data_IF_860782467174
#
_entry.id   IF_860782467174
#
_cell.length_a   1.000
_cell.length_b   1.000
_cell.length_c   1.000
_cell.angle_alpha   90.00
_cell.angle_beta   90.00
_cell.angle_gamma   90.00
#
_symmetry.space_group_name_H-M   'P 1'
#
loop_
_entity.id
_entity.type
_entity.pdbx_description
1 polymer ?
#
# COMPACT_ATOMS: atom_id res chain seq x y z
N UNK A 1 -1.25 57.43 13.72
CA UNK A 1 -0.13 56.39 13.60
C UNK A 1 -0.58 54.97 12.58
N UNK A 2 -0.44 54.41 12.19
CA UNK A 2 -0.69 53.66 11.15
C UNK A 2 -0.39 51.86 11.76
N UNK A 3 -1.29 51.00 11.71
CA UNK A 3 -0.92 49.70 12.42
C UNK A 3 -0.22 48.69 11.43
N UNK A 4 0.39 47.93 11.71
CA UNK A 4 1.76 47.65 11.78
C UNK A 4 1.17 45.75 12.31
N UNK A 5 0.93 45.50 12.79
CA UNK A 5 1.09 44.15 13.77
C UNK A 5 -0.28 43.25 13.38
N UNK A 6 0.11 42.81 11.51
CA UNK A 6 -0.60 41.03 11.20
C UNK A 6 -0.04 40.34 10.53
N UNK A 7 0.83 40.25 10.88
CA UNK A 7 2.05 39.25 9.04
C UNK A 7 2.20 37.76 10.32
N UNK A 8 3.43 38.34 11.21
CA UNK A 8 3.21 36.53 11.80
C UNK A 8 2.96 35.13 11.77
N UNK A 9 2.03 34.75 12.05
CA UNK A 9 0.57 33.90 12.57
C UNK A 9 0.55 33.28 11.16
N UNK A 10 0.94 33.29 9.97
CA UNK A 10 0.89 32.60 8.62
C UNK A 10 1.87 31.42 8.39
N UNK A 11 3.03 31.76 8.99
CA UNK A 11 3.69 30.54 8.81
C UNK A 11 3.79 29.47 9.58
N UNK A 12 3.73 29.43 10.95
CA UNK A 12 3.62 27.84 11.23
C UNK A 12 2.45 27.14 10.89
N UNK A 13 1.36 27.50 9.76
CA UNK A 13 0.57 26.24 9.65
C UNK A 13 0.98 25.64 8.55
N UNK A 14 2.02 26.26 7.67
CA UNK A 14 2.21 26.13 6.43
C UNK A 14 3.23 24.46 6.67
N UNK A 15 4.24 24.40 7.54
CA UNK A 15 5.15 23.35 8.01
C UNK A 15 4.31 21.98 8.59
N UNK A 16 3.28 22.15 9.03
CA UNK A 16 2.40 20.97 10.08
C UNK A 16 2.18 19.98 8.93
N UNK A 17 1.44 20.90 7.59
CA UNK A 17 0.78 20.38 6.32
C UNK A 17 1.42 19.56 5.60
N UNK A 18 3.09 19.61 5.37
CA UNK A 18 3.70 18.85 4.81
C UNK A 18 4.36 17.75 5.40
N UNK A 19 3.88 17.80 6.59
CA UNK A 19 4.23 16.33 7.14
C UNK A 19 3.29 15.38 7.22
N UNK A 20 1.93 15.70 7.58
CA UNK A 20 0.88 14.66 7.13
C UNK A 20 0.76 14.29 5.79
N UNK A 21 1.31 15.31 5.08
CA UNK A 21 0.87 14.72 3.35
C UNK A 21 1.82 13.35 3.74
N UNK A 22 3.44 13.76 3.23
CA UNK A 22 4.30 13.02 3.80
C UNK A 22 3.81 11.41 4.49
N UNK A 23 3.34 11.23 5.78
CA UNK A 23 3.15 9.93 6.07
C UNK A 23 1.76 9.53 6.05
N UNK A 24 0.71 10.25 4.81
CA UNK A 24 -0.52 8.99 4.36
C UNK A 24 -0.12 9.13 2.87
N UNK A 25 1.15 9.61 1.93
CA UNK A 25 1.43 8.97 1.09
C UNK A 25 2.36 7.63 1.82
N UNK A 26 3.28 7.57 2.51
CA UNK A 26 4.05 6.59 3.12
C UNK A 26 3.21 5.87 3.66
N UNK A 27 1.96 5.86 4.35
CA UNK A 27 0.92 4.54 4.78
C UNK A 27 0.07 3.95 3.19
N UNK A 28 0.03 4.87 2.15
CA UNK A 28 -0.75 4.51 1.04
C UNK A 28 0.09 3.90 0.17
N UNK A 29 1.42 3.64 0.02
CA UNK A 29 2.43 2.99 -0.93
C UNK A 29 3.11 1.94 0.59
N UNK A 30 2.47 1.89 1.26
CA UNK A 30 2.54 0.27 2.57
C UNK A 30 1.42 -0.44 2.05
N UNK A 31 0.28 0.46 2.30
CA UNK A 31 -1.02 -0.64 2.01
C UNK A 31 -0.95 -1.16 0.19
N UNK A 32 -0.24 -0.23 -0.56
CA UNK A 32 -0.14 -0.92 -2.21
C UNK A 32 1.10 -2.39 -1.83
N UNK A 33 2.10 -1.82 -1.10
CA UNK A 33 3.19 -3.23 -1.34
C UNK A 33 2.22 -4.16 -0.79
N UNK A 34 1.39 -3.82 0.56
CA UNK A 34 0.33 -5.48 1.16
C UNK A 34 -0.35 -5.88 0.64
N UNK A 35 -1.04 -4.68 -0.55
CA UNK A 35 -2.22 -5.93 -1.85
C UNK A 35 -0.86 -6.90 -2.76
N UNK A 36 -0.11 -5.80 -2.84
CA UNK A 36 1.24 -6.72 -3.93
C UNK A 36 1.54 -8.21 -3.09
N UNK A 37 1.71 -7.75 -2.06
CA UNK A 37 2.45 -8.95 -1.18
C UNK A 37 1.62 -10.09 -1.15
N UNK A 38 0.06 -9.57 -0.79
CA UNK A 38 -1.26 -11.00 -1.51
C UNK A 38 -1.57 -11.45 -2.34
N UNK A 39 -1.22 -10.64 -3.14
CA UNK A 39 -1.70 -11.01 -4.52
C UNK A 39 -0.65 -12.20 -4.92
N UNK A 40 1.22 -11.78 -4.47
CA UNK A 40 1.78 -12.44 -5.23
C UNK A 40 2.07 -14.01 -3.98
N UNK A 41 1.65 -13.84 -2.94
CA UNK A 41 1.52 -15.01 -1.44
C UNK A 41 0.45 -15.59 -2.31
N UNK A 42 -0.28 -15.39 -2.91
CA UNK A 42 -2.01 -15.97 -3.18
C UNK A 42 -1.63 -17.21 -4.77
N UNK A 43 -0.94 -16.34 -5.54
CA UNK A 43 -0.19 -17.33 -6.78
C UNK A 43 1.07 -18.27 -6.88
N UNK A 44 2.07 -17.34 -6.14
CA UNK A 44 3.29 -18.37 -5.17
C UNK A 44 3.04 -19.88 -4.44
N UNK A 45 2.06 -19.36 -3.71
CA UNK A 45 1.84 -19.88 -2.56
C UNK A 45 0.25 -21.10 -3.08
N UNK A 46 -0.17 -21.00 -3.94
CA UNK A 46 -1.68 -21.57 -4.50
C UNK A 46 -2.92 -21.52 -3.61
N UNK A 47 -2.88 -20.18 -2.45
CA UNK A 47 -3.78 -19.78 -2.00
C UNK A 47 -5.12 -19.28 -2.66
N UNK A 48 -6.14 -19.59 -1.52
CA UNK A 48 -7.20 -19.89 -2.50
C UNK A 48 -7.56 -17.85 -2.50
N UNK A 49 -7.53 -17.98 -3.96
CA UNK A 49 -8.63 -16.10 -3.90
C UNK A 49 -9.67 -16.87 -5.31
N UNK A 50 -10.76 -16.50 -4.99
CA UNK A 50 -11.77 -15.95 -5.81
C UNK A 50 -12.04 -15.16 -7.00
N UNK A 51 -12.15 -15.34 -8.16
CA UNK A 51 -12.43 -14.38 -9.22
C UNK A 51 -13.17 -13.08 -8.64
N UNK A 52 -13.84 -12.88 -8.26
CA UNK A 52 -14.54 -11.39 -7.23
C UNK A 52 -13.50 -11.15 -6.29
N UNK A 53 -12.73 -11.72 -5.36
CA UNK A 53 -11.55 -11.13 -4.59
C UNK A 53 -10.65 -10.92 -4.97
N UNK A 54 -10.25 -11.44 -6.33
CA UNK A 54 -9.43 -10.63 -7.33
C UNK A 54 -9.65 -9.88 -8.30
N UNK A 55 -10.47 -9.52 -8.65
CA UNK A 55 -11.02 -8.20 -9.31
C UNK A 55 -11.24 -6.68 -8.30
N UNK A 56 -11.00 -7.40 -6.69
CA UNK A 56 -11.55 -5.96 -5.96
C UNK A 56 -9.94 -5.70 -5.77
N UNK A 57 -9.32 -7.02 -5.24
CA UNK A 57 -7.52 -6.57 -5.14
C UNK A 57 -6.56 -5.49 -5.90
N UNK A 58 -7.14 -6.16 -7.23
CA UNK A 58 -7.06 -5.65 -8.46
C UNK A 58 -7.29 -3.77 -8.33
N UNK A 59 -8.54 -3.76 -8.37
CA UNK A 59 -9.45 -2.48 -7.91
C UNK A 59 -8.50 -1.72 -6.92
N UNK A 60 -8.58 -2.23 -5.65
CA UNK A 60 -7.60 -1.46 -4.59
C UNK A 60 -6.18 -0.96 -4.94
N UNK A 61 -5.62 -2.23 -5.58
CA UNK A 61 -4.34 -1.70 -5.69
C UNK A 61 -4.08 -0.43 -6.82
N UNK A 62 -5.34 -0.76 -8.22
CA UNK A 62 -5.34 0.49 -9.15
C UNK A 62 -5.50 2.08 -8.47
N UNK A 63 -6.76 1.73 -7.77
CA UNK A 63 -6.44 3.18 -6.68
C UNK A 63 -5.76 3.80 -6.02
N UNK A 64 -5.00 3.12 -4.98
CA UNK A 64 -3.55 3.39 -4.64
C UNK A 64 -2.55 3.85 -5.17
N UNK A 65 -2.56 2.79 -6.39
CA UNK A 65 -1.54 3.63 -7.50
C UNK A 65 -1.77 4.79 -8.02
N UNK A 66 -3.28 5.57 -8.18
CA UNK A 66 -4.08 6.34 -8.84
C UNK A 66 -3.58 7.85 -7.38
N UNK A 67 -3.79 6.92 -6.28
CA UNK A 67 -3.99 8.37 -5.18
C UNK A 67 -2.01 8.49 -4.93
N UNK A 68 -1.61 7.83 -5.11
CA UNK A 68 0.05 7.96 -5.10
C UNK A 68 0.62 8.92 -6.29
N UNK A 69 0.42 9.25 -7.46
CA UNK A 69 0.56 9.41 -8.38
C UNK A 69 1.54 8.21 -9.15
N UNK A 70 1.27 7.20 -9.09
CA UNK A 70 1.65 6.14 -9.53
C UNK A 70 2.25 6.22 -11.12
N UNK A 71 3.13 6.00 -12.35
CA UNK A 71 2.84 5.92 -13.30
C UNK A 71 3.12 4.00 -13.32
N UNK A 72 2.54 3.56 -14.76
CA UNK A 72 2.91 1.84 -14.86
C UNK A 72 4.02 1.49 -14.55
N UNK A 73 5.34 2.33 -15.07
CA UNK A 73 6.34 1.58 -15.31
C UNK A 73 6.67 1.43 -13.15
N UNK A 74 6.59 3.10 -12.78
CA UNK A 74 6.66 3.11 -11.20
C UNK A 74 5.66 2.09 -10.57
N UNK A 75 4.91 1.32 -10.81
CA UNK A 75 3.79 0.59 -10.48
C UNK A 75 4.34 -1.20 -10.35
N UNK A 76 4.91 -1.26 -11.75
CA UNK A 76 5.61 -2.33 -11.76
C UNK A 76 6.99 -2.54 -11.09
N UNK A 77 8.04 -1.24 -10.91
CA UNK A 77 9.17 -1.78 -9.93
C UNK A 77 8.47 -2.12 -8.77
N UNK A 78 7.51 -1.44 -8.11
CA UNK A 78 7.41 -1.70 -6.83
C UNK A 78 6.90 -2.83 -6.76
N UNK A 79 6.10 -3.37 -7.70
CA UNK A 79 5.58 -4.99 -7.73
C UNK A 79 6.62 -5.95 -8.00
N UNK A 80 8.14 -5.72 -8.79
CA UNK A 80 8.99 -6.33 -8.47
C UNK A 80 9.78 -6.31 -7.39
N UNK A 81 10.23 -5.42 -6.42
CA UNK A 81 10.53 -5.21 -5.35
C UNK A 81 9.93 -6.38 -4.19
N UNK A 82 9.08 -6.30 -4.30
CA UNK A 82 7.82 -6.96 -3.65
C UNK A 82 7.83 -8.36 -3.43
N UNK A 83 7.80 -8.75 -5.02
CA UNK A 83 8.26 -10.11 -5.45
C UNK A 83 9.54 -10.45 -5.31
N UNK A 84 10.47 -10.06 -5.44
CA UNK A 84 11.82 -10.11 -5.16
C UNK A 84 12.23 -9.88 -3.94
N UNK A 85 11.08 -9.64 -3.17
CA UNK A 85 11.33 -9.74 -1.84
C UNK A 85 10.76 -11.36 -1.17
N UNK A 86 10.02 -11.41 -1.62
CA UNK A 86 9.06 -12.82 -1.54
C UNK A 86 10.09 -13.81 -1.98
N UNK A 87 10.23 -13.74 -2.86
CA UNK A 87 11.42 -15.15 -3.54
C UNK A 87 12.29 -15.21 -2.90
N UNK A 88 12.63 -14.87 -2.48
CA UNK A 88 13.85 -14.70 -1.19
C UNK A 88 13.45 -15.46 -0.04
N UNK A 89 12.07 -15.29 0.42
CA UNK A 89 11.82 -16.14 1.68
C UNK A 89 10.96 -17.52 1.53
N UNK A 90 11.26 -18.08 -0.04
CA UNK A 90 10.93 -19.30 -0.14
C UNK A 90 12.02 -20.62 0.21
N UNK A 91 11.62 -21.86 0.40
CA UNK A 91 9.45 -22.00 0.62
C UNK A 91 9.27 -21.23 1.58
N UNK A 92 9.67 -20.85 2.77
CA UNK A 92 9.13 -20.59 3.76
C UNK A 92 8.28 -19.48 3.80
N UNK A 93 7.83 -18.89 2.86
CA UNK A 93 6.60 -17.87 3.24
C UNK A 93 5.64 -18.45 2.56
N UNK A 94 5.48 -19.94 2.33
CA UNK A 94 4.52 -20.40 1.96
C UNK A 94 4.04 -21.45 3.23
N UNK A 95 4.32 -21.50 4.12
CA UNK A 95 4.15 -22.17 5.58
C UNK A 95 2.68 -21.68 5.55
N UNK A 96 1.85 -22.64 5.83
CA UNK A 96 0.24 -22.01 6.62
C UNK A 96 -0.28 -21.54 7.51
N UNK A 97 1.14 -21.22 8.69
CA UNK A 97 1.55 -20.74 9.67
C UNK A 97 2.15 -19.53 9.43
N UNK A 98 2.45 -19.26 8.60
CA UNK A 98 3.83 -18.44 8.13
C UNK A 98 3.01 -17.14 8.14
N UNK A 99 4.32 -15.81 8.39
CA UNK A 99 3.90 -14.90 7.56
C UNK A 99 3.11 -14.03 6.69
N UNK A 100 3.02 -15.11 5.73
CA UNK A 100 2.89 -14.25 4.67
C UNK A 100 1.08 -15.13 4.39
N UNK A 101 0.95 -15.92 5.16
CA UNK A 101 -0.18 -16.27 5.06
C UNK A 101 -1.49 -15.60 6.04
N UNK A 102 -0.67 -15.09 6.79
CA UNK A 102 -1.34 -14.17 7.83
C UNK A 102 -1.81 -13.23 7.12
N UNK A 103 -0.77 -12.66 6.67
CA UNK A 103 -1.53 -10.84 6.08
C UNK A 103 -1.78 -11.17 4.54
N UNK A 104 -1.89 -12.30 3.75
CA UNK A 104 -3.03 -12.87 2.83
C UNK A 104 -4.16 -12.72 3.59
N UNK A 105 -4.61 -13.35 4.82
CA UNK A 105 -5.95 -13.97 4.90
C UNK A 105 -6.11 -12.32 5.68
N UNK A 106 -5.45 -11.64 6.10
CA UNK A 106 -5.99 -10.24 6.91
C UNK A 106 -6.52 -9.49 5.50
N UNK A 107 -5.58 -9.27 4.44
CA UNK A 107 -5.77 -8.67 3.28
C UNK A 107 -7.68 -9.09 2.55
N UNK A 108 -7.44 -10.20 2.56
CA UNK A 108 -8.67 -11.05 1.86
C UNK A 108 -10.19 -10.68 3.00
N UNK A 109 -9.62 -10.53 4.41
CA UNK A 109 -10.49 -10.10 5.23
C UNK A 109 -11.33 -8.63 5.20
N UNK A 110 -10.04 -7.67 4.95
CA UNK A 110 -10.51 -6.32 4.49
C UNK A 110 -10.98 -6.25 3.20
N UNK A 111 -10.97 -7.09 2.32
CA UNK A 111 -10.93 -7.10 0.61
C UNK A 111 -12.48 -7.29 0.46
N UNK A 112 -13.05 -8.35 1.38
CA UNK A 112 -14.64 -9.01 1.42
C UNK A 112 -15.19 -8.15 2.49
N UNK A 113 -14.73 -7.52 3.13
CA UNK A 113 -15.85 -6.12 3.58
C UNK A 113 -15.44 -5.02 3.01
N UNK A 114 -15.18 -4.95 2.11
CA UNK A 114 -15.26 -3.45 1.02
C UNK A 114 -16.43 -4.12 -0.28
#
# INVERSE_FOLDING_TARGET
MKRVHALAIGMLAFLAASFAASAQADQDRRELMTLYFASIAADRCDFPLSEPDADKLIQSATALQKKLGLKDEAADILYEEVEGAFEKRLPDACKKDGEAFKSYEQVMQQIRKK
#
